data_IF_686137941668
#
_entry.id   IF_686137941668
#
_cell.length_a   1.000
_cell.length_b   1.000
_cell.length_c   1.000
_cell.angle_alpha   90.00
_cell.angle_beta   90.00
_cell.angle_gamma   90.00
#
_symmetry.space_group_name_H-M   'P 1'
#
loop_
_entity.id
_entity.type
_entity.pdbx_description
1 polymer ?
#
# COMPACT_ATOMS: atom_id res chain seq x y z
N UNK A 1 -2.39 12.02 5.09
CA UNK A 1 -2.38 10.60 6.14
C UNK A 1 -3.93 9.70 5.91
N UNK A 2 -4.30 10.19 4.72
CA UNK A 2 -5.78 9.67 4.43
C UNK A 2 -5.26 7.89 3.79
N UNK A 3 -4.35 7.70 3.28
CA UNK A 3 -3.82 6.74 3.00
C UNK A 3 -3.30 5.29 4.29
N UNK A 4 -2.66 5.95 4.87
CA UNK A 4 -2.16 5.37 5.71
C UNK A 4 -3.44 4.56 6.88
N UNK A 5 -4.41 5.50 6.82
CA UNK A 5 -5.84 4.88 7.62
C UNK A 5 -6.60 3.94 6.79
N UNK A 6 -6.47 4.28 5.10
CA UNK A 6 -6.87 3.45 4.51
C UNK A 6 -6.54 2.42 3.96
N UNK A 7 -4.99 1.95 3.98
CA UNK A 7 -4.56 0.66 4.00
C UNK A 7 -4.17 0.36 5.58
N UNK A 8 -4.48 0.63 6.82
CA UNK A 8 -4.09 0.16 7.70
C UNK A 8 -6.08 -1.13 8.06
N UNK A 9 -6.88 -0.14 7.50
CA UNK A 9 -7.82 -0.57 7.49
C UNK A 9 -8.08 -1.93 6.40
N UNK A 10 -7.85 -1.94 5.56
CA UNK A 10 -7.39 -2.95 4.10
C UNK A 10 -6.80 -4.34 4.88
N UNK A 11 -5.82 -3.59 5.16
CA UNK A 11 -4.48 -4.83 5.91
C UNK A 11 -5.10 -5.58 7.42
N UNK A 12 -6.22 -5.19 7.86
CA UNK A 12 -6.87 -5.46 8.98
C UNK A 12 -7.78 -6.38 8.73
N UNK A 13 -8.97 -5.60 6.90
CA UNK A 13 -9.64 -6.41 6.44
C UNK A 13 -9.24 -7.96 5.95
N UNK A 14 -7.97 -7.66 5.52
CA UNK A 14 -6.87 -8.82 5.01
C UNK A 14 -7.17 -10.14 5.74
N UNK A 15 -6.81 -9.57 7.08
CA UNK A 15 -6.42 -10.57 8.02
C UNK A 15 -7.89 -11.20 8.53
N UNK A 16 -8.62 -10.77 8.54
CA UNK A 16 -10.20 -11.23 8.53
C UNK A 16 -10.55 -12.40 8.02
N UNK A 17 -10.01 -11.77 6.50
CA UNK A 17 -10.41 -12.99 5.20
C UNK A 17 -9.39 -13.43 5.11
N UNK A 18 -8.54 -13.81 5.93
CA UNK A 18 -7.18 -14.66 5.92
C UNK A 18 -7.04 -14.44 3.97
N UNK A 19 -6.67 -13.24 3.74
CA UNK A 19 -5.78 -13.01 2.37
C UNK A 19 -4.79 -12.93 2.87
N UNK A 20 -3.70 -13.35 1.57
CA UNK A 20 -2.44 -13.00 1.76
C UNK A 20 -1.68 -11.21 1.69
N UNK A 21 -2.53 -10.53 0.64
CA UNK A 21 -1.67 -9.53 0.46
C UNK A 21 -3.22 -8.35 0.15
N UNK A 22 -2.34 -7.41 0.20
CA UNK A 22 -3.78 -5.45 -0.45
C UNK A 22 -2.78 -5.32 -1.28
N UNK A 23 -3.52 -4.68 -2.14
CA UNK A 23 -3.02 -4.10 -3.62
C UNK A 23 -3.44 -3.07 -3.48
N UNK A 24 -2.71 -1.94 -3.59
CA UNK A 24 -2.52 -0.81 -3.26
C UNK A 24 -2.13 0.17 -4.86
N UNK A 25 -3.31 0.76 -5.45
CA UNK A 25 -2.90 1.50 -6.87
C UNK A 25 -2.47 2.89 -6.71
N UNK A 26 -1.20 2.98 -5.43
CA UNK A 26 -0.10 4.35 -5.95
C UNK A 26 0.80 4.04 -7.20
N UNK A 27 1.00 5.54 -7.69
CA UNK A 27 1.61 5.44 -8.60
C UNK A 27 2.49 6.80 -8.60
N UNK A 28 4.08 6.85 -9.09
CA UNK A 28 4.34 8.07 -9.35
C UNK A 28 4.44 9.46 -9.65
N UNK A 29 3.28 9.27 -11.06
CA UNK A 29 2.58 10.88 -11.77
C UNK A 29 1.73 11.15 -11.61
N UNK A 30 1.37 12.46 -11.05
CA UNK A 30 0.43 13.41 -11.34
C UNK A 30 0.13 14.57 -10.68
N UNK A 31 0.15 14.54 -8.78
CA UNK A 31 -0.36 15.22 -8.57
C UNK A 31 0.58 15.73 -6.95
N UNK A 32 0.91 17.04 -6.54
CA UNK A 32 1.31 17.48 -5.36
C UNK A 32 1.93 16.54 -4.21
N UNK A 33 2.61 15.91 -4.08
CA UNK A 33 3.62 15.19 -2.95
C UNK A 33 2.99 14.69 -2.19
N UNK A 34 1.73 14.15 -1.88
CA UNK A 34 1.36 13.51 -0.62
C UNK A 34 2.52 12.37 -0.32
N UNK A 35 2.39 12.60 1.13
CA UNK A 35 3.94 11.82 1.60
C UNK A 35 3.23 10.46 1.92
N UNK A 36 2.20 10.55 1.57
CA UNK A 36 1.36 9.11 2.05
C UNK A 36 1.10 8.40 0.52
N UNK A 37 1.72 8.76 -0.47
CA UNK A 37 1.80 7.99 -1.56
C UNK A 37 3.41 7.94 -2.03
N UNK A 38 4.42 7.98 -1.53
CA UNK A 38 5.80 7.78 -1.74
C UNK A 38 6.07 6.86 -1.24
N UNK A 39 7.03 6.08 -2.45
CA UNK A 39 7.45 4.75 -2.27
C UNK A 39 8.20 4.15 -0.84
N UNK A 40 8.85 5.08 -0.26
CA UNK A 40 9.35 5.60 1.55
C UNK A 40 8.20 5.06 2.67
N UNK A 41 7.28 5.34 2.37
CA UNK A 41 6.24 5.49 3.03
C UNK A 41 5.07 3.66 2.56
N UNK A 42 4.97 3.92 1.26
CA UNK A 42 4.62 2.20 1.05
C UNK A 42 5.46 0.81 1.38
N UNK A 43 6.77 1.29 1.03
CA UNK A 43 7.37 0.27 1.69
C UNK A 43 7.48 0.03 2.98
N UNK A 44 7.54 1.40 4.12
CA UNK A 44 7.52 1.09 5.42
C UNK A 44 6.37 0.41 5.93
N UNK A 45 5.14 0.86 4.83
CA UNK A 45 3.56 0.24 5.40
C UNK A 45 3.85 -1.38 5.31
N UNK A 46 4.52 -1.57 3.89
CA UNK A 46 4.67 -3.49 3.76
C UNK A 46 5.36 -3.93 4.79
N UNK A 47 6.52 -3.41 5.40
CA UNK A 47 7.46 -3.50 6.53
C UNK A 47 5.95 -4.06 8.20
N UNK A 48 5.27 -2.93 7.96
CA UNK A 48 4.83 -3.23 9.23
C UNK A 48 3.45 -4.04 9.31
N UNK A 49 2.56 -3.59 7.76
CA UNK A 49 1.85 -5.05 7.82
C UNK A 49 2.29 -6.31 7.94
N UNK A 50 3.32 -6.80 7.55
CA UNK A 50 4.01 -8.14 7.30
C UNK A 50 4.15 -8.49 9.12
N UNK A 51 4.49 -7.33 9.88
CA UNK A 51 4.98 -7.67 11.83
C UNK A 51 3.83 -7.28 12.59
N UNK A 52 2.36 -6.65 12.06
CA UNK A 52 1.49 -6.92 12.73
C UNK A 52 0.44 -7.70 13.08
N UNK A 53 0.51 -8.63 12.28
CA UNK A 53 -0.52 -9.87 12.25
C UNK A 53 0.63 -10.84 12.91
N UNK A 54 -0.20 -12.14 12.90
CA UNK A 54 -0.02 -13.69 13.40
C UNK A 54 0.64 -14.19 11.98
N UNK A 55 -0.15 -13.83 11.06
CA UNK A 55 0.15 -14.47 9.49
C UNK A 55 0.14 -13.04 8.47
N UNK A 56 1.80 -12.87 7.55
CA UNK A 56 1.99 -11.98 7.24
C UNK A 56 0.95 -11.66 6.35
N UNK A 57 0.69 -10.01 5.90
CA UNK A 57 0.18 -9.86 5.03
C UNK A 57 0.79 -8.91 4.17
N UNK A 58 1.12 -9.01 2.42
CA UNK A 58 1.71 -7.57 1.89
C UNK A 58 0.98 -7.02 1.49
N UNK A 59 1.82 -5.79 1.53
CA UNK A 59 1.50 -4.56 0.70
C UNK A 59 1.97 -4.77 -0.89
N UNK A 60 1.22 -4.72 -1.65
CA UNK A 60 1.73 -4.79 -2.96
C UNK A 60 1.25 -3.47 -3.91
N UNK A 61 2.15 -2.74 -4.69
CA UNK A 61 2.00 -1.34 -5.16
C UNK A 61 2.37 -1.54 -6.36
N UNK A 62 1.39 -1.80 -7.41
CA UNK A 62 2.41 -2.88 -8.84
C UNK A 62 2.63 -1.10 -9.92
N UNK A 63 2.25 0.12 -9.52
CA UNK A 63 2.32 1.13 -10.09
C UNK A 63 3.30 2.13 -9.68
N UNK A 64 3.85 1.91 -8.25
CA UNK A 64 4.68 2.74 -7.60
C UNK A 64 5.84 3.74 -8.27
N UNK A 65 6.49 2.91 -8.91
CA UNK A 65 7.46 3.46 -9.62
C UNK A 65 7.91 3.17 -11.05
N UNK A 66 6.25 3.57 -11.57
CA UNK A 66 5.79 3.93 -12.79
C UNK A 66 4.90 4.73 -13.40
N UNK A 67 4.58 6.03 -14.11
CA UNK A 67 4.07 7.12 -14.15
C UNK A 67 2.60 6.54 -14.92
N UNK A 68 1.86 7.66 -14.93
CA UNK A 68 0.81 7.40 -15.45
C UNK A 68 0.36 6.60 -16.48
N UNK A 69 1.19 6.95 -17.57
CA UNK A 69 1.23 6.93 -18.99
C UNK A 69 1.57 5.27 -18.91
N UNK A 70 2.15 4.94 -18.13
CA UNK A 70 2.82 3.12 -17.95
C UNK A 70 1.01 2.25 -17.50
N UNK A 71 0.18 2.92 -16.90
CA UNK A 71 -1.11 2.27 -16.57
C UNK A 71 -1.91 1.96 -17.50
N UNK A 72 -2.20 3.15 -18.87
CA UNK A 72 -3.10 3.25 -19.79
C UNK A 72 -2.27 2.22 -21.04
#
# INVERSE_FOLDING_TARGET
>A
NRNMILLSLAIGYAVSEGASAVYYGAHSGDHAIYPDCRPEFVRQMNVVSQLANYEPVEVVAPYLDVDKNAIL
#
